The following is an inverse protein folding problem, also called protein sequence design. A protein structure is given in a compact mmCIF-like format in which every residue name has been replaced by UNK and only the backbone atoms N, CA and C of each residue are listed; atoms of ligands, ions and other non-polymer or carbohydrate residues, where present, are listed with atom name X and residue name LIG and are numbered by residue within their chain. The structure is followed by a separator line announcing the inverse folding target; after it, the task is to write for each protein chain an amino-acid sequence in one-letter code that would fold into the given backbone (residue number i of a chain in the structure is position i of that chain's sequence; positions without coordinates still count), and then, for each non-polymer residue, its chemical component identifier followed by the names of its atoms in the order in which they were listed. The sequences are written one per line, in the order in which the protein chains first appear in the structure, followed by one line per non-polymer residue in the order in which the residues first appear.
data_IF_453064859498
#
_entry.id   IF_453064859498
#
_cell.length_a   1.000
_cell.length_b   1.000
_cell.length_c   1.000
_cell.angle_alpha   90.00
_cell.angle_beta   90.00
_cell.angle_gamma   90.00
#
_symmetry.space_group_name_H-M   'P 1'
#
loop_
_entity.id
_entity.type
_entity.pdbx_description
1 polymer ?
#
# COMPACT_ATOMS: atom_id res chain seq x y z
N UNK A 1 6.94 21.24 -15.23
CA UNK A 1 5.38 20.21 -15.01
C UNK A 1 5.10 19.64 -16.87
N UNK A 2 5.39 18.53 -16.69
CA UNK A 2 5.63 17.82 -18.14
C UNK A 2 4.45 16.56 -17.98
N UNK A 3 3.60 16.25 -19.37
CA UNK A 3 2.70 15.21 -19.39
C UNK A 3 2.99 13.79 -19.83
N UNK A 4 2.33 13.50 -19.44
CA UNK A 4 2.33 11.27 -20.15
C UNK A 4 1.06 11.24 -20.25
N UNK A 5 0.55 10.20 -21.37
CA UNK A 5 -0.54 9.26 -21.74
C UNK A 5 -0.11 7.38 -21.95
N UNK A 6 -0.96 6.96 -21.81
CA UNK A 6 -1.02 5.36 -21.66
C UNK A 6 -2.35 4.54 -22.05
N UNK A 7 -2.31 3.96 -23.87
CA UNK A 7 -3.09 3.02 -23.47
C UNK A 7 -2.88 1.71 -24.05
N UNK A 8 -3.46 0.91 -23.47
CA UNK A 8 -2.59 -0.95 -23.95
C UNK A 8 -3.42 -1.30 -25.16
N UNK A 9 -2.39 -1.62 -26.14
CA UNK A 9 -2.51 -2.66 -26.92
C UNK A 9 -1.65 -4.04 -27.17
N UNK A 10 -2.22 -4.92 -26.58
CA UNK A 10 -1.86 -6.78 -26.91
C UNK A 10 -1.65 -7.12 -28.09
N UNK A 11 -0.14 -7.63 -28.52
CA UNK A 11 -0.07 -8.34 -29.67
C UNK A 11 -0.26 -9.97 -29.56
N UNK A 12 -0.90 -10.39 -30.65
CA UNK A 12 -1.32 -11.71 -30.62
C UNK A 12 0.41 -12.41 -31.16
N UNK A 13 0.24 -12.96 -30.29
CA UNK A 13 1.68 -14.12 -29.83
C UNK A 13 1.80 -14.75 -29.14
N UNK A 14 2.51 -16.09 -29.07
CA UNK A 14 2.88 -16.91 -28.00
C UNK A 14 3.74 -16.36 -26.83
N UNK A 15 2.89 -15.75 -25.60
CA UNK A 15 3.20 -14.91 -24.82
C UNK A 15 4.17 -16.44 -23.90
N UNK A 16 5.46 -15.75 -23.78
CA UNK A 16 6.36 -16.57 -22.62
C UNK A 16 6.41 -16.20 -21.59
N UNK A 17 5.06 -16.68 -20.63
CA UNK A 17 4.86 -16.18 -19.61
C UNK A 17 5.92 -16.42 -18.31
N UNK A 18 7.07 -16.77 -18.43
CA UNK A 18 8.27 -16.53 -18.12
C UNK A 18 8.57 -15.30 -17.96
N UNK A 19 9.09 -14.65 -19.45
CA UNK A 19 9.73 -13.24 -19.27
C UNK A 19 8.73 -12.24 -19.05
N UNK A 20 7.37 -12.21 -19.27
CA UNK A 20 6.59 -11.17 -19.01
C UNK A 20 6.26 -11.42 -16.71
N UNK A 21 6.73 -12.09 -16.49
CA UNK A 21 6.97 -12.27 -14.44
C UNK A 21 7.88 -12.50 -14.18
N UNK A 22 8.92 -12.38 -14.83
CA UNK A 22 10.42 -11.76 -14.58
C UNK A 22 9.94 -10.53 -14.32
N UNK A 23 10.61 -9.65 -13.16
CA UNK A 23 11.00 -8.29 -12.76
C UNK A 23 11.84 -7.83 -13.47
N UNK A 24 12.57 -8.42 -14.38
CA UNK A 24 13.92 -7.82 -15.36
C UNK A 24 13.95 -7.66 -16.60
N UNK A 25 12.62 -7.71 -16.90
CA UNK A 25 12.18 -7.59 -18.49
C UNK A 25 13.10 -6.00 -18.93
N UNK A 26 13.97 -6.63 -20.19
CA UNK A 26 14.72 -5.74 -20.37
C UNK A 26 14.14 -4.27 -21.23
N UNK A 27 12.87 -4.23 -21.08
CA UNK A 27 11.72 -3.21 -22.29
C UNK A 27 10.73 -2.60 -21.55
N UNK A 28 10.84 -2.21 -19.83
CA UNK A 28 10.05 -1.37 -18.99
C UNK A 28 10.22 0.04 -19.94
N UNK A 29 9.09 0.69 -20.45
CA UNK A 29 9.06 1.96 -20.90
C UNK A 29 8.57 2.43 -19.65
N UNK A 30 9.55 3.48 -19.46
CA UNK A 30 9.23 4.76 -18.44
C UNK A 30 8.39 5.42 -19.46
N UNK A 31 7.05 6.05 -18.20
CA UNK A 31 5.99 6.44 -18.81
C UNK A 31 6.36 8.09 -19.48
N UNK A 32 5.60 8.21 -20.18
CA UNK A 32 5.48 9.47 -21.24
C UNK A 32 6.29 10.72 -20.42
N UNK A 33 6.87 11.54 -20.33
CA UNK A 33 7.64 12.79 -19.60
C UNK A 33 7.83 12.62 -18.45
N UNK A 34 8.39 11.48 -17.86
CA UNK A 34 9.50 10.73 -16.92
C UNK A 34 10.63 10.50 -17.68
N UNK A 35 10.65 9.97 -19.06
CA UNK A 35 11.57 9.77 -19.93
C UNK A 35 13.10 11.01 -20.04
N UNK A 36 12.58 12.16 -20.27
CA UNK A 36 13.55 12.84 -20.28
C UNK A 36 14.20 13.51 -18.92
N UNK A 37 13.46 12.74 -17.41
CA UNK A 37 13.93 13.71 -16.45
C UNK A 37 15.14 12.71 -16.28
N UNK A 38 15.89 13.41 -15.24
CA UNK A 38 17.14 12.57 -14.85
C UNK A 38 16.63 12.24 -13.68
N UNK A 39 17.15 10.76 -13.62
CA UNK A 39 16.35 9.96 -12.44
C UNK A 39 17.14 10.51 -10.96
N UNK A 40 18.16 10.39 -11.24
CA UNK A 40 18.51 11.12 -9.84
C UNK A 40 18.47 12.41 -9.39
N UNK A 41 17.56 13.14 -9.64
CA UNK A 41 17.41 14.28 -9.27
C UNK A 41 15.87 14.40 -8.64
N UNK A 42 14.93 13.42 -9.13
CA UNK A 42 14.00 13.21 -8.67
C UNK A 42 13.89 12.92 -6.94
N UNK A 43 13.08 13.81 -6.12
CA UNK A 43 12.80 13.24 -4.50
C UNK A 43 12.37 12.21 -4.38
N UNK A 44 10.71 12.33 -4.71
CA UNK A 44 9.61 11.60 -4.90
C UNK A 44 8.76 11.82 -5.81
N UNK A 45 8.08 10.71 -5.90
CA UNK A 45 6.76 10.32 -7.16
C UNK A 45 5.38 10.10 -6.27
N UNK A 46 4.21 10.86 -6.35
CA UNK A 46 3.25 10.74 -5.75
C UNK A 46 2.44 10.89 -6.94
N UNK A 47 1.42 9.77 -7.20
CA UNK A 47 0.20 8.95 -7.80
C UNK A 47 -0.68 8.45 -8.20
N UNK A 48 -1.45 8.50 -8.92
CA UNK A 48 -3.02 7.86 -8.57
C UNK A 48 -3.03 7.25 -9.69
N UNK A 49 -3.60 5.62 -9.38
CA UNK A 49 -3.69 4.48 -10.26
C UNK A 49 -4.89 3.68 -10.48
N UNK A 50 -4.94 2.57 -11.61
CA UNK A 50 -6.03 1.72 -11.64
C UNK A 50 -5.78 0.51 -10.71
N UNK A 51 -6.58 -0.60 -10.66
CA UNK A 51 -6.30 -1.44 -10.00
C UNK A 51 -5.20 -2.57 -10.89
N UNK A 52 -4.30 -1.87 -11.74
CA UNK A 52 -3.04 -3.16 -11.90
C UNK A 52 -1.98 -2.20 -12.15
N UNK A 53 -1.75 -1.79 -11.20
CA UNK A 53 -0.38 -0.61 -10.89
C UNK A 53 1.09 -1.22 -11.40
N UNK A 54 1.11 -2.58 -12.02
CA UNK A 54 2.11 -2.94 -11.43
C UNK A 54 3.09 -2.89 -12.76
N UNK A 55 2.79 -2.35 -14.01
CA UNK A 55 3.46 -2.28 -15.06
C UNK A 55 4.40 -0.68 -14.68
N UNK A 56 3.64 -0.02 -14.12
CA UNK A 56 3.85 1.63 -13.74
C UNK A 56 5.39 0.99 -12.42
N UNK A 57 4.26 0.34 -11.38
CA UNK A 57 5.46 0.34 -10.41
C UNK A 57 7.06 -0.37 -10.78
N UNK A 58 6.78 -1.16 -11.78
CA UNK A 58 8.50 -1.54 -12.46
C UNK A 58 8.92 -0.43 -12.86
N UNK A 59 8.42 0.45 -13.97
CA UNK A 59 8.57 1.51 -14.89
C UNK A 59 9.17 2.06 -13.68
N UNK A 60 8.64 2.89 -12.66
CA UNK A 60 8.86 3.33 -11.70
C UNK A 60 10.30 2.99 -11.16
N UNK A 61 10.57 1.67 -11.25
CA UNK A 61 12.15 1.40 -10.32
C UNK A 61 13.20 2.27 -11.51
N UNK A 62 13.10 2.93 -12.40
CA UNK A 62 14.09 3.69 -12.74
C UNK A 62 14.75 5.12 -12.46
N UNK A 63 13.86 5.05 -11.02
CA UNK A 63 13.87 6.58 -10.30
C UNK A 63 14.60 5.66 -8.94
N UNK A 64 15.80 5.29 -8.72
CA UNK A 64 16.01 4.74 -7.53
C UNK A 64 16.26 5.60 -6.19
N UNK A 65 16.09 6.60 -6.62
CA UNK A 65 16.33 7.69 -5.24
C UNK A 65 15.71 8.46 -4.95
N UNK A 66 14.12 7.88 -5.72
CA UNK A 66 12.41 8.60 -5.57
C UNK A 66 12.09 7.86 -5.07
N UNK A 67 11.17 8.46 -3.00
CA UNK A 67 10.27 7.56 -2.47
C UNK A 67 8.97 7.52 -3.69
N UNK A 68 8.15 6.88 -3.90
CA UNK A 68 7.04 6.54 -4.54
C UNK A 68 5.95 6.22 -3.60
N UNK A 69 4.53 7.22 -3.41
CA UNK A 69 3.69 7.15 -3.37
C UNK A 69 2.74 6.87 -3.82
N UNK A 70 1.67 6.01 -4.08
CA UNK A 70 1.01 6.05 -4.97
C UNK A 70 -0.63 5.61 -4.08
N UNK A 71 -1.80 5.84 -4.69
CA UNK A 71 -3.46 5.51 -3.67
C UNK A 71 -4.16 5.07 -5.19
N UNK A 72 -4.59 3.97 -5.07
CA UNK A 72 -5.19 3.29 -5.68
C UNK A 72 -6.66 4.35 -5.96
N UNK A 73 -7.03 4.63 -7.44
CA UNK A 73 -8.57 5.31 -7.78
C UNK A 73 -9.88 4.15 -7.03
N UNK A 74 -10.67 5.34 -6.48
CA UNK A 74 -11.61 4.78 -6.22
C UNK A 74 -12.43 4.24 -7.71
N UNK A 75 -13.30 3.32 -7.23
CA UNK A 75 -14.42 2.33 -8.59
C UNK A 75 -15.03 3.83 -8.97
N UNK A 76 -15.59 3.73 -10.28
CA UNK A 76 -16.36 4.93 -10.94
C UNK A 76 -17.29 4.20 -11.94
N UNK A 77 -17.81 3.01 -11.66
CA UNK A 77 -18.43 2.69 -12.87
C UNK A 77 -20.01 2.43 -13.04
N UNK A 78 -20.50 3.10 -11.46
CA UNK A 78 -21.53 3.20 -11.72
C UNK A 78 -22.12 4.89 -12.11
N UNK A 79 -21.45 5.95 -11.86
CA UNK A 79 -21.35 7.00 -11.92
C UNK A 79 -20.86 7.55 -13.31
N UNK A 80 -19.18 6.86 -13.50
CA UNK A 80 -19.02 7.54 -15.05
C UNK A 80 -19.00 6.49 -16.07
N UNK A 81 -19.10 5.25 -16.21
CA UNK A 81 -19.02 4.60 -16.54
C UNK A 81 -18.17 3.66 -16.92
N UNK A 82 -16.85 4.34 -16.12
CA UNK A 82 -15.54 4.15 -16.16
C UNK A 82 -15.18 3.14 -15.24
N UNK A 83 -14.47 1.96 -14.96
CA UNK A 83 -13.33 1.42 -14.26
C UNK A 83 -12.94 2.09 -12.65
N UNK A 84 -12.44 3.47 -13.54
CA UNK A 84 -11.80 4.16 -12.58
C UNK A 84 -12.17 5.53 -13.40
N UNK A 85 -12.05 6.79 -12.46
CA UNK A 85 -12.06 8.29 -13.26
C UNK A 85 -10.61 9.06 -12.86
N UNK A 86 -9.72 9.04 -13.67
CA UNK A 86 -8.43 10.01 -13.47
C UNK A 86 -8.05 11.01 -14.30
N UNK A 87 -8.39 12.25 -13.35
CA UNK A 87 -8.33 13.38 -14.19
C UNK A 87 -6.36 14.18 -14.30
N UNK A 88 -6.13 14.28 -15.58
CA UNK A 88 -4.98 15.40 -15.80
C UNK A 88 -5.10 16.44 -16.19
N UNK A 89 -5.61 17.57 -15.72
CA UNK A 89 -6.33 18.93 -16.58
C UNK A 89 -7.76 18.31 -16.81
N UNK A 90 -7.17 19.13 -18.39
CA UNK A 90 -8.95 19.10 -19.21
C UNK A 90 -9.12 17.15 -19.76
N UNK A 91 -8.46 16.35 -19.35
CA UNK A 91 -8.57 14.94 -19.79
C UNK A 91 -8.54 14.11 -18.78
N UNK A 92 -9.39 13.22 -19.02
CA UNK A 92 -10.16 12.07 -18.17
C UNK A 92 -9.75 10.27 -18.69
N UNK A 93 -8.80 9.87 -17.88
CA UNK A 93 -9.04 8.74 -18.12
C UNK A 93 -9.73 7.31 -17.31
N UNK A 94 -9.93 6.61 -17.73
CA UNK A 94 -10.52 4.84 -17.08
C UNK A 94 -9.50 3.70 -16.70
N UNK A 95 -8.14 4.21 -17.12
CA UNK A 95 -7.40 3.12 -16.86
C UNK A 95 -5.22 4.09 -16.70
N UNK A 96 -4.49 3.30 -16.13
CA UNK A 96 -3.21 3.78 -16.02
C UNK A 96 -3.02 4.20 -14.93
N UNK A 97 -2.30 5.45 -14.89
CA UNK A 97 -2.26 6.35 -13.65
C UNK A 97 -1.63 7.75 -14.18
N UNK A 98 -2.25 8.75 -13.41
CA UNK A 98 -1.66 10.39 -13.23
C UNK A 98 -1.18 10.48 -12.06
N UNK A 99 -0.17 11.45 -11.78
CA UNK A 99 0.60 11.27 -10.82
C UNK A 99 1.78 13.26 -11.29
N UNK A 100 2.75 12.74 -9.79
CA UNK A 100 3.43 14.13 -10.23
C UNK A 100 5.20 13.64 -9.69
N UNK A 101 5.69 13.83 -10.40
CA UNK A 101 7.48 13.92 -10.33
C UNK A 101 7.81 15.49 -9.20
N UNK A 102 8.57 15.30 -8.06
CA UNK A 102 9.25 16.27 -6.99
C UNK A 102 10.23 15.96 -7.25
N UNK A 103 11.03 17.17 -8.00
CA UNK A 103 12.26 17.58 -7.42
C UNK A 103 12.58 17.80 -5.88
N UNK A 104 14.09 17.55 -5.52
CA UNK A 104 14.45 17.72 -4.00
C UNK A 104 13.94 19.51 -3.68
N UNK A 105 13.43 19.10 -1.98
CA UNK A 105 14.11 17.96 -1.09
C UNK A 105 13.33 16.75 -1.50
N UNK A 106 14.24 15.55 -0.99
CA UNK A 106 13.72 14.52 -0.68
C UNK A 106 13.02 14.22 0.87
N UNK A 107 11.33 13.38 0.72
CA UNK A 107 10.44 13.46 1.53
C UNK A 107 10.99 12.96 2.97
N UNK A 108 10.76 13.35 3.77
CA UNK A 108 10.74 12.30 4.70
C UNK A 108 9.53 11.34 4.99
N UNK A 109 9.52 9.93 5.18
CA UNK A 109 7.96 9.52 4.65
C UNK A 109 7.94 8.35 6.77
N UNK A 110 6.82 8.26 6.31
CA UNK A 110 6.30 7.85 7.54
C UNK A 110 5.26 6.85 7.09
N UNK A 111 4.82 5.88 7.99
CA UNK A 111 3.40 4.65 7.83
C UNK A 111 3.00 4.59 9.17
N UNK A 112 2.29 4.68 9.26
CA UNK A 112 1.20 4.07 10.27
C UNK A 112 -0.49 2.85 10.15
N UNK A 113 -0.06 2.20 11.09
CA UNK A 113 -1.55 1.53 10.87
C UNK A 113 -2.23 1.55 12.79
N UNK A 114 -2.99 2.55 11.99
CA UNK A 114 -4.41 2.82 13.47
C UNK A 114 -5.04 1.88 13.37
N UNK A 115 -5.70 1.26 14.46
CA UNK A 115 -6.43 0.40 14.79
C UNK A 115 -5.53 -1.54 14.91
N UNK A 116 -4.26 -1.36 15.04
CA UNK A 116 -4.27 -2.85 14.96
C UNK A 116 -3.65 -3.28 16.14
N UNK A 117 -3.55 -4.63 16.45
CA UNK A 117 -2.96 -4.62 17.98
C UNK A 117 -2.23 -6.41 17.53
N UNK A 118 -1.18 -6.58 18.07
CA UNK A 118 -0.45 -7.74 18.13
C UNK A 118 -1.26 -9.17 18.52
N UNK A 119 -1.26 -10.17 17.68
CA UNK A 119 -2.02 -11.39 18.16
C UNK A 119 -1.32 -12.54 18.73
N UNK A 120 0.06 -12.19 18.58
CA UNK A 120 1.48 -13.36 19.32
C UNK A 120 2.79 -12.33 19.25
N UNK A 121 3.77 -13.42 19.76
CA UNK A 121 4.94 -12.72 19.55
C UNK A 121 5.63 -13.02 17.74
N UNK A 122 6.63 -12.16 17.93
CA UNK A 122 7.21 -12.13 16.02
C UNK A 122 8.05 -13.42 16.53
N UNK A 123 7.74 -13.71 14.92
CA UNK A 123 8.54 -15.14 14.23
C UNK A 123 9.03 -15.34 12.75
N UNK A 124 10.07 -15.99 12.62
CA UNK A 124 11.03 -15.89 11.39
C UNK A 124 10.15 -15.95 10.14
N UNK A 125 10.11 -15.77 8.63
CA UNK A 125 9.82 -16.29 7.69
C UNK A 125 10.92 -17.13 7.41
N UNK A 126 10.28 -18.75 7.34
CA UNK A 126 11.41 -19.84 6.84
C UNK A 126 11.20 -20.13 5.65
N UNK A 127 9.96 -20.18 5.23
CA UNK A 127 9.54 -20.47 3.56
C UNK A 127 8.47 -19.61 3.32
N UNK A 128 8.59 -18.99 1.80
CA UNK A 128 7.57 -18.01 1.21
C UNK A 128 7.92 -18.09 -0.09
N UNK A 129 6.72 -18.06 -1.03
CA UNK A 129 6.48 -18.31 -2.81
C UNK A 129 5.79 -17.73 -3.19
N UNK A 130 5.70 -16.42 -4.22
CA UNK A 130 4.53 -15.78 -4.59
C UNK A 130 4.17 -14.87 -3.61
N UNK A 131 2.52 -14.50 -3.40
CA UNK A 131 2.19 -14.12 -2.06
C UNK A 131 1.66 -14.92 -0.77
N UNK A 132 2.34 -16.27 -1.16
CA UNK A 132 1.98 -17.01 -0.24
C UNK A 132 2.88 -17.19 0.97
N UNK A 133 2.84 -17.30 2.17
CA UNK A 133 3.66 -17.19 4.04
C UNK A 133 3.66 -18.87 3.70
N UNK A 134 4.23 -19.87 3.70
CA UNK A 134 4.67 -21.27 3.29
C UNK A 134 4.94 -21.88 5.12
N UNK A 135 5.81 -21.36 6.10
CA UNK A 135 6.30 -21.47 7.09
C UNK A 135 6.97 -20.65 7.61
N UNK A 136 6.21 -20.30 8.96
CA UNK A 136 6.50 -19.33 10.08
C UNK A 136 7.46 -20.16 11.27
N UNK A 137 9.05 -20.08 11.37
CA UNK A 137 9.88 -20.86 12.30
C UNK A 137 9.52 -22.19 12.07
N UNK A 138 9.74 -22.47 10.81
CA UNK A 138 9.23 -24.17 10.33
C UNK A 138 7.95 -24.44 10.83
N UNK A 139 7.43 -23.68 10.91
CA UNK A 139 6.09 -24.32 11.43
C UNK A 139 4.61 -24.17 10.64
N UNK A 140 3.48 -24.42 10.68
CA UNK A 140 2.22 -24.17 9.83
C UNK A 140 1.96 -22.69 10.30
N UNK A 141 2.10 -21.89 9.09
CA UNK A 141 1.04 -20.16 9.86
C UNK A 141 -0.08 -20.37 9.81
N UNK A 142 -1.05 -21.10 9.14
CA UNK A 142 -2.20 -21.01 9.47
C UNK A 142 -2.57 -21.53 10.44
N UNK A 143 -2.16 -22.58 11.17
CA UNK A 143 -2.25 -23.16 12.34
C UNK A 143 -2.01 -22.23 13.64
N UNK A 144 -0.75 -21.55 13.05
CA UNK A 144 0.20 -20.56 14.37
C UNK A 144 -1.31 -19.22 14.36
N UNK A 145 -1.63 -19.01 13.14
CA UNK A 145 -2.52 -17.86 13.46
C UNK A 145 -4.06 -17.91 14.48
N UNK A 146 -4.51 -19.27 14.36
CA UNK A 146 -5.30 -19.90 14.16
C UNK A 146 -5.04 -20.12 16.32
N UNK A 147 -4.03 -20.71 16.48
CA UNK A 147 -3.77 -20.44 18.07
C UNK A 147 -3.67 -18.85 18.13
N UNK A 148 -3.12 -18.20 17.68
CA UNK A 148 -2.67 -16.89 18.23
C UNK A 148 -4.08 -16.07 18.51
N UNK A 149 -5.11 -15.91 17.64
CA UNK A 149 -6.86 -15.82 17.65
C UNK A 149 -7.42 -16.42 18.90
N UNK A 150 -7.67 -17.66 19.04
CA UNK A 150 -8.09 -18.61 20.05
C UNK A 150 -7.05 -18.27 21.52
N UNK A 151 -5.57 -17.63 21.77
CA UNK A 151 -4.98 -17.18 22.78
C UNK A 151 -5.48 -15.67 23.38
N UNK A 152 -5.73 -14.92 21.94
CA UNK A 152 -6.72 -13.76 22.52
C UNK A 152 -7.83 -13.44 22.63
N UNK A 153 -8.66 -14.41 22.74
CA UNK A 153 -10.21 -14.68 23.34
C UNK A 153 -10.95 -13.88 22.05
N UNK A 154 -10.49 -13.91 20.76
CA UNK A 154 -10.99 -13.12 19.87
C UNK A 154 -12.12 -14.24 19.05
N UNK A 155 -13.68 -13.97 19.08
CA UNK A 155 -14.58 -14.38 19.31
C UNK A 155 -15.00 -14.85 17.43
N UNK A 156 -14.19 -15.93 17.55
CA UNK A 156 -14.64 -16.55 15.74
C UNK A 156 -16.27 -16.83 15.58
N UNK A 157 -17.18 -16.69 16.06
CA UNK A 157 -18.68 -17.07 16.12
C UNK A 157 -19.48 -16.30 15.99
N UNK A 158 -18.92 -15.13 14.99
CA UNK A 158 -19.85 -13.75 14.19
C UNK A 158 -19.60 -14.35 12.92
N UNK A 159 -20.28 -15.59 12.24
CA UNK A 159 -20.42 -15.55 10.84
C UNK A 159 -19.27 -16.59 9.80
N UNK A 160 -18.37 -16.92 10.81
CA UNK A 160 -17.37 -17.62 11.01
C UNK A 160 -16.39 -18.86 10.32
N UNK A 161 -17.64 -19.54 9.26
CA UNK A 161 -17.52 -20.17 8.39
C UNK A 161 -16.74 -20.20 6.82
N UNK A 162 -16.44 -18.53 6.74
CA UNK A 162 -15.74 -17.70 5.40
C UNK A 162 -14.94 -17.32 6.20
N UNK A 163 -13.88 -17.89 7.47
CA UNK A 163 -12.54 -17.45 7.89
C UNK A 163 -11.61 -15.92 7.73
N UNK A 164 -11.45 -15.64 6.19
CA UNK A 164 -10.45 -14.74 5.42
C UNK A 164 -11.75 -14.01 4.11
N UNK A 165 -12.67 -14.72 3.90
CA UNK A 165 -13.47 -13.88 2.88
C UNK A 165 -13.77 -12.78 3.30
N UNK A 166 -13.53 -11.50 3.00
CA UNK A 166 -14.05 -10.25 3.14
C UNK A 166 -13.84 -9.49 4.83
N UNK A 167 -12.70 -10.14 5.39
CA UNK A 167 -12.73 -9.71 6.87
C UNK A 167 -11.21 -9.12 6.80
N UNK A 168 -11.13 -7.82 6.49
CA UNK A 168 -9.45 -7.02 6.92
C UNK A 168 -9.38 -7.03 7.84
N UNK A 169 -9.72 -7.94 9.02
CA UNK A 169 -9.77 -8.30 10.31
C UNK A 169 -8.15 -8.46 10.80
N UNK A 170 -7.41 -9.59 10.16
CA UNK A 170 -6.43 -10.35 10.22
C UNK A 170 -5.50 -9.58 9.18
N UNK A 171 -3.55 -9.31 9.77
CA UNK A 171 -3.17 -8.76 8.83
C UNK A 171 -1.67 -9.52 9.61
N UNK A 172 -0.72 -9.55 8.25
CA UNK A 172 0.75 -9.79 8.49
C UNK A 172 1.35 -8.56 8.17
N UNK A 173 2.52 -8.61 9.32
CA UNK A 173 3.43 -6.93 9.47
C UNK A 173 4.66 -7.96 9.75
N UNK A 174 5.75 -7.10 8.76
CA UNK A 174 7.04 -7.16 8.98
C UNK A 174 7.54 -6.01 9.66
N UNK A 175 8.45 -6.74 10.20
CA UNK A 175 9.05 -5.90 11.62
C UNK A 175 10.79 -5.26 10.82
N UNK A 176 10.55 -4.05 11.64
CA UNK A 176 11.89 -3.59 11.48
C UNK A 176 12.27 -2.86 13.12
N UNK A 177 13.31 -3.18 13.69
CA UNK A 177 13.57 -2.77 15.13
C UNK A 177 12.41 -2.46 16.08
N UNK A 178 11.95 -3.70 15.63
CA UNK A 178 10.48 -4.13 16.89
C UNK A 178 8.99 -3.29 16.23
N UNK A 179 9.19 -2.60 15.02
CA UNK A 179 8.03 -2.17 15.14
C UNK A 179 7.64 -2.49 13.45
N UNK A 180 6.36 -2.65 12.94
CA UNK A 180 5.60 -2.55 12.14
C UNK A 180 6.10 -1.83 11.20
N UNK A 181 7.00 -2.45 10.02
CA UNK A 181 7.72 -1.61 9.21
C UNK A 181 6.61 -1.69 7.58
N UNK A 182 6.03 -2.91 7.23
CA UNK A 182 5.15 -3.19 6.15
C UNK A 182 3.70 -3.68 6.64
N UNK A 183 2.50 -3.98 6.19
CA UNK A 183 0.98 -4.73 6.62
C UNK A 183 0.39 -5.43 5.65
N UNK A 184 0.13 -5.80 5.72
CA UNK A 184 -0.36 -7.01 4.50
C UNK A 184 -1.38 -7.52 4.90
N UNK A 185 -2.65 -7.76 4.44
CA UNK A 185 -4.14 -8.31 4.72
C UNK A 185 -4.12 -9.88 4.10
N UNK A 186 -4.50 -10.72 5.22
CA UNK A 186 -4.63 -11.99 4.93
C UNK A 186 -5.76 -12.09 4.35
N UNK A 187 -5.65 -13.01 3.37
CA UNK A 187 -6.97 -12.96 2.22
C UNK A 187 -7.33 -14.79 2.36
N UNK A 188 -6.36 -15.46 2.77
CA UNK A 188 -6.88 -17.20 2.68
C UNK A 188 -5.86 -17.56 3.71
N UNK A 189 -6.37 -18.84 4.48
CA UNK A 189 -5.11 -19.68 5.14
C UNK A 189 -6.18 -21.07 4.65
N UNK A 190 -5.20 -22.01 4.81
CA UNK A 190 -5.59 -23.33 4.48
C UNK A 190 -5.18 -24.17 5.85
N UNK A 191 -5.45 -24.57 6.31
CA UNK A 191 -5.45 -25.62 8.20
C UNK A 191 -4.88 -26.40 7.69
N UNK A 192 -4.98 -27.32 6.33
CA UNK A 192 -4.44 -28.49 5.92
C UNK A 192 -3.55 -28.65 5.48
N UNK A 193 -3.14 -27.56 4.62
CA UNK A 193 -2.15 -27.37 3.63
C UNK A 193 -1.05 -26.24 4.44
N UNK A 194 -1.22 -25.67 5.51
CA UNK A 194 -0.46 -24.74 6.04
C UNK A 194 -0.06 -23.68 5.48
N UNK A 195 -1.02 -23.19 4.68
CA UNK A 195 0.19 -21.71 3.95
C UNK A 195 -1.30 -20.77 3.90
N UNK A 196 -0.65 -19.67 4.17
CA UNK A 196 -1.23 -18.71 3.95
C UNK A 196 -1.08 -17.50 2.74
N UNK A 197 -2.39 -16.70 2.07
CA UNK A 197 -2.24 -16.09 1.28
C UNK A 197 -2.31 -14.61 1.60
N UNK A 198 -1.28 -13.43 1.10
CA UNK A 198 -1.37 -12.23 1.60
C UNK A 198 -2.11 -11.52 -0.16
N UNK A 199 -3.04 -10.42 0.61
CA UNK A 199 -3.02 -8.98 -0.50
C UNK A 199 -2.00 -8.68 -0.61
N UNK A 200 -1.08 -9.20 -1.16
CA UNK A 200 0.18 -8.44 -1.53
C UNK A 200 0.59 -8.90 -3.17
N UNK A 201 1.43 -8.59 -3.52
CA UNK A 201 2.35 -8.89 -4.75
C UNK A 201 3.43 -9.95 -4.38
N UNK A 202 4.14 -9.85 -3.48
CA UNK A 202 5.03 -10.92 -3.22
C UNK A 202 4.51 -11.10 -1.25
N UNK A 203 4.92 -12.07 -1.06
CA UNK A 203 4.99 -12.52 0.64
C UNK A 203 6.05 -11.70 1.09
N UNK A 204 6.67 -11.15 2.80
CA UNK A 204 7.83 -11.12 2.83
C UNK A 204 8.94 -11.62 2.32
N UNK A 205 10.10 -11.54 2.38
CA UNK A 205 11.23 -11.86 2.31
C UNK A 205 11.43 -13.42 3.41
N UNK A 206 12.23 -14.40 2.93
CA UNK A 206 12.48 -15.27 3.41
C UNK A 206 13.67 -15.28 4.81
N UNK A 207 13.79 -15.15 5.96
CA UNK A 207 14.47 -14.85 6.74
C UNK A 207 13.86 -13.59 7.55
N UNK A 208 13.28 -12.88 7.14
CA UNK A 208 12.46 -11.53 7.90
C UNK A 208 11.26 -12.12 8.84
N UNK A 209 11.47 -11.20 10.34
CA UNK A 209 10.91 -11.24 11.23
C UNK A 209 9.05 -10.72 10.94
N UNK A 210 8.06 -11.33 11.25
CA UNK A 210 7.15 -10.78 11.18
C UNK A 210 5.83 -11.30 11.98
N UNK A 211 4.91 -10.75 12.36
CA UNK A 211 3.94 -10.78 13.42
C UNK A 211 2.53 -10.57 13.05
N UNK A 212 1.83 -11.69 13.28
CA UNK A 212 0.11 -10.93 13.43
C UNK A 212 -0.41 -9.97 14.16
N UNK A 213 -1.13 -9.65 13.32
CA UNK A 213 -1.89 -8.43 14.07
C UNK A 213 -3.77 -8.68 13.54
N UNK A 214 -4.37 -8.17 14.71
CA UNK A 214 -5.84 -8.03 14.21
C UNK A 214 -6.46 -6.48 14.46
N UNK A 215 -7.35 -6.38 14.24
CA UNK A 215 -8.21 -5.09 14.33
C UNK A 215 -9.36 -5.42 15.31
N UNK A 216 -9.59 -4.80 16.37
CA UNK A 216 -10.45 -5.37 17.39
C UNK A 216 -11.70 -4.58 16.95
N UNK A 217 -11.39 -3.11 16.38
CA UNK A 217 -12.40 -2.12 16.34
C UNK A 217 -12.14 -1.92 14.74
N UNK A 218 -13.16 -1.80 13.67
CA UNK A 218 -12.50 -1.62 12.29
C UNK A 218 -13.55 -0.17 11.79
N UNK A 219 -13.75 0.51 12.94
CA UNK A 219 -14.67 2.16 12.72
C UNK A 219 -13.86 2.65 13.15
N UNK A 220 -13.02 3.05 13.96
CA UNK A 220 -12.53 4.50 14.23
C UNK A 220 -10.57 4.73 13.73
N UNK A 221 -10.78 4.75 12.63
CA UNK A 221 -9.43 5.92 12.39
C UNK A 221 -9.35 6.95 12.67
N UNK A 222 -8.47 7.28 13.65
CA UNK A 222 -8.23 9.22 14.16
C UNK A 222 -6.95 8.99 13.66
N UNK A 223 -7.44 10.35 11.96
CA UNK A 223 -5.93 11.13 12.03
C UNK A 223 -5.48 12.19 12.98
N UNK A 224 -4.00 11.69 12.97
CA UNK A 224 -3.34 12.87 13.88
C UNK A 224 -2.52 13.58 13.02
N UNK A 225 -3.46 14.93 12.66
CA UNK A 225 -2.79 15.94 12.26
C UNK A 225 -1.23 16.54 12.98
N UNK A 226 -0.23 16.48 12.67
CA UNK A 226 1.13 17.02 13.23
C UNK A 226 0.69 18.17 12.94
N UNK A 227 0.36 19.05 13.67
CA UNK A 227 0.38 20.66 13.09
C UNK A 227 1.76 21.45 13.35
N UNK A 228 2.64 21.23 12.62
CA UNK A 228 4.05 22.31 13.08
C UNK A 228 4.25 23.76 11.95
N UNK A 229 4.09 24.51 12.09
CA UNK A 229 4.65 25.70 10.91
C UNK A 229 5.41 25.77 10.26
N UNK A 230 6.03 24.50 9.76
CA UNK A 230 7.20 24.62 8.77
C UNK A 230 7.32 23.01 8.00
N UNK A 231 6.39 22.68 8.12
CA UNK A 231 6.14 20.78 7.34
C UNK A 231 5.07 21.24 6.52
N UNK A 232 5.43 20.72 5.11
CA UNK A 232 4.53 20.56 4.30
C UNK A 232 4.03 18.97 4.53
N UNK A 233 2.69 18.07 4.36
CA UNK A 233 2.46 16.98 4.29
C UNK A 233 1.68 16.29 3.49
N UNK A 234 1.75 15.49 2.08
CA UNK A 234 0.98 14.53 1.53
C UNK A 234 0.32 13.20 2.34
N UNK A 235 -0.71 12.97 2.54
CA UNK A 235 -0.86 11.58 3.26
C UNK A 235 -1.97 10.78 2.58
N UNK A 236 -1.68 9.07 2.60
CA UNK A 236 -3.12 8.99 1.63
C UNK A 236 -3.20 7.59 2.99
N UNK A 237 -4.61 7.72 3.07
CA UNK A 237 -5.00 6.63 3.78
C UNK A 237 -6.09 5.31 3.35
N UNK A 238 -5.59 4.83 4.42
CA UNK A 238 -7.03 3.66 3.70
C UNK A 238 -7.96 3.64 4.37
N UNK A 239 -9.11 3.87 3.78
CA UNK A 239 -10.84 3.83 4.49
C UNK A 239 -11.45 2.36 4.48
N UNK A 240 -12.06 2.49 5.55
CA UNK A 240 -12.98 0.75 5.36
C UNK A 240 -14.57 1.76 5.08
N UNK A 241 -14.22 0.53 4.07
CA UNK A 241 -16.39 0.62 3.59
C UNK A 241 -17.60 1.02 3.97
N UNK A 242 -17.12 0.72 5.59
CA UNK A 242 -18.36 0.60 6.40
C UNK A 242 -18.17 1.53 7.72
N UNK A 243 -17.03 2.30 7.65
CA UNK A 243 -16.22 2.91 8.98
C UNK A 243 -16.54 4.58 8.21
N UNK A 244 -16.60 4.77 9.47
CA UNK A 244 -17.01 6.65 9.87
C UNK A 244 -15.53 6.62 10.02
N UNK A 245 -14.89 7.78 9.04
CA UNK A 245 -13.12 8.75 9.48
C UNK A 245 -13.44 9.45 10.13
N UNK A 246 -13.56 9.28 11.70
CA UNK A 246 -13.45 10.64 12.53
C UNK A 246 -12.23 11.23 12.43
N UNK A 247 -11.96 12.72 12.23
CA UNK A 247 -10.92 13.40 13.17
C UNK A 247 -11.25 13.82 14.66
N UNK A 248 -9.85 13.30 15.09
CA UNK A 248 -9.95 13.67 16.80
C UNK A 248 -10.46 15.22 16.63
N UNK A 249 -11.17 15.27 17.43
CA UNK A 249 -12.04 16.60 18.31
C UNK A 249 -13.58 17.15 17.55
N UNK A 250 -14.11 15.72 16.55
CA UNK A 250 -15.21 16.41 15.71
C UNK A 250 -16.78 15.90 16.68
N UNK A 251 -17.13 17.44 17.25
CA UNK A 251 -18.62 17.22 17.44
C UNK A 251 -19.40 17.90 16.56
N UNK A 252 -18.94 18.64 15.67
CA UNK A 252 -19.63 19.46 14.27
C UNK A 252 -19.37 19.07 12.83
N UNK A 253 -20.34 18.75 12.30
CA UNK A 253 -20.42 18.35 10.66
C UNK A 253 -19.93 19.90 9.59
N UNK A 254 -18.56 19.90 10.32
CA UNK A 254 -18.21 20.92 9.58
C UNK A 254 -17.22 20.98 8.38
N UNK A 255 -16.63 21.80 7.47
CA UNK A 255 -15.66 21.71 6.64
C UNK A 255 -14.15 22.16 7.43
N UNK A 256 -13.21 20.90 7.44
CA UNK A 256 -12.17 21.04 8.32
C UNK A 256 -11.21 21.18 7.07
N UNK A 257 -10.15 22.63 7.52
CA UNK A 257 -8.97 23.13 7.03
C UNK A 257 -8.00 22.85 7.34
N UNK A 258 -7.16 21.83 6.82
CA UNK A 258 -5.42 21.13 7.70
C UNK A 258 -4.73 21.87 6.54
N UNK A 259 -4.26 23.19 7.34
CA UNK A 259 -3.08 24.07 6.61
C UNK A 259 -1.61 23.44 6.52
N UNK A 260 -1.28 23.11 5.66
CA UNK A 260 -0.09 22.66 4.77
C UNK A 260 -0.06 20.86 4.54
N UNK A 261 -1.28 20.69 4.81
CA UNK A 261 -1.43 19.19 4.24
C UNK A 261 -2.47 18.97 3.36
N UNK A 262 -2.41 17.53 2.47
CA UNK A 262 -3.19 17.52 1.51
C UNK A 262 -3.48 15.88 2.27
N UNK A 263 -4.70 15.59 2.17
CA UNK A 263 -5.05 14.16 2.90
C UNK A 263 -6.47 13.53 1.67
N UNK A 264 -5.63 11.96 1.44
CA UNK A 264 -6.90 11.83 0.13
C UNK A 264 -7.10 10.05 0.98
N UNK A 265 -8.35 9.70 1.36
CA UNK A 265 -8.34 8.55 1.66
C UNK A 265 -8.91 7.75 0.14
N UNK A 266 -8.65 6.27 0.21
CA UNK A 266 -9.25 5.48 -0.61
C UNK A 266 -9.24 3.73 0.32
N UNK A 267 -10.47 3.12 -0.08
CA UNK A 267 -11.15 2.02 0.16
C UNK A 267 -9.97 1.03 -0.25
N UNK A 268 -9.55 0.95 -1.07
CA UNK A 268 -8.37 -0.20 -2.33
C UNK A 268 -6.72 0.73 -1.99
N UNK A 269 -6.94 1.26 -0.62
CA UNK A 269 -5.44 1.67 -0.26
C UNK A 269 -4.32 2.27 -0.87
N UNK A 270 -3.14 1.77 -0.76
CA UNK A 270 -2.25 2.73 -1.09
C UNK A 270 -0.61 2.02 -1.70
N UNK A 271 -0.29 2.11 -2.29
CA UNK A 271 1.34 1.69 -2.41
C UNK A 271 2.23 2.31 -2.47
N UNK A 272 3.78 2.02 -1.78
CA UNK A 272 4.72 2.86 -0.95
C UNK A 272 5.94 1.89 -2.06
N UNK A 273 7.01 3.08 -2.13
CA UNK A 273 8.41 2.45 -1.86
C UNK A 273 9.19 3.39 -1.38
N UNK A 274 9.67 3.47 -0.34
CA UNK A 274 10.81 4.49 -0.08
C UNK A 274 11.90 4.50 -0.09
N UNK A 275 12.54 5.03 -0.59
CA UNK A 275 14.21 4.91 -0.91
C UNK A 275 15.15 5.80 0.32
N UNK A 276 15.63 4.50 0.97
CA UNK A 276 16.56 4.65 2.01
C UNK A 276 18.22 4.82 1.21
N UNK A 277 19.01 5.69 1.58
CA UNK A 277 20.34 5.19 1.32
C UNK A 277 20.44 5.67 -0.24
N UNK A 278 19.69 5.85 -1.14
CA UNK A 278 19.35 5.99 -2.68
C UNK A 278 19.18 5.25 -3.35
N UNK A 279 18.39 3.95 -2.57
CA UNK A 279 18.26 2.68 -2.89
C UNK A 279 16.60 2.24 -2.93
N UNK A 280 15.53 2.68 -3.64
CA UNK A 280 14.20 2.08 -3.16
C UNK A 280 14.21 0.39 -3.11
N UNK A 281 13.06 0.36 -2.00
CA UNK A 281 12.38 -0.92 -1.40
C UNK A 281 11.74 -1.19 -2.73
N UNK A 282 11.53 -2.69 -2.95
CA UNK A 282 10.05 -2.70 -3.38
C UNK A 282 8.96 -2.71 -3.21
N UNK A 283 8.12 -1.94 -3.88
CA UNK A 283 7.03 -1.59 -3.74
C UNK A 283 6.37 -2.96 -3.07
N UNK A 284 5.59 -2.09 -2.36
CA UNK A 284 4.35 -2.71 -1.48
C UNK A 284 3.12 -2.26 -1.19
N UNK A 285 1.47 -2.64 -1.40
CA UNK A 285 0.84 -2.25 -0.76
C UNK A 285 0.19 -2.61 0.65
N UNK A 286 -0.95 -1.06 1.02
CA UNK A 286 -1.28 -1.38 2.68
C UNK A 286 -2.92 -1.52 1.70
N UNK A 287 -3.58 -2.34 2.31
CA UNK A 287 -5.08 -2.56 1.83
C UNK A 287 -5.91 -2.49 3.39
N UNK A 288 -4.91 -2.31 4.51
CA UNK A 288 -5.72 -2.23 5.89
C UNK A 288 -6.13 -1.08 6.25
N UNK A 289 -7.95 -0.81 6.60
CA UNK A 289 -8.12 0.57 6.83
C UNK A 289 -7.45 0.93 7.98
N UNK A 290 -7.07 2.36 8.00
CA UNK A 290 -6.63 2.99 9.08
C UNK A 290 -5.16 3.28 8.84
N UNK A 291 -4.41 2.53 8.20
CA UNK A 291 -2.95 2.29 7.42
C UNK A 291 -3.19 4.14 6.82
N UNK A 292 -2.27 4.69 6.73
CA UNK A 292 -1.78 6.10 6.83
C UNK A 292 -0.07 6.03 5.76
N UNK A 293 0.19 6.04 4.36
CA UNK A 293 1.60 6.66 4.15
C UNK A 293 1.38 8.16 3.88
N UNK A 294 2.64 8.74 4.72
CA UNK A 294 2.89 9.73 4.30
C UNK A 294 4.08 10.25 3.91
N UNK A 295 4.34 11.19 3.12
CA UNK A 295 5.48 12.01 2.59
C UNK A 295 5.21 13.83 3.79
N UNK A 296 6.67 14.11 4.28
CA UNK A 296 6.57 14.92 4.68
C UNK A 296 7.82 15.87 4.05
N UNK A 297 7.91 17.00 3.84
CA UNK A 297 8.71 18.17 3.83
C UNK A 297 9.03 18.84 4.72
N UNK A 298 10.51 19.33 5.12
CA UNK A 298 10.62 20.62 5.85
C UNK A 298 11.40 21.36 4.68
N UNK A 299 10.61 22.54 5.05
CA UNK A 299 10.89 24.09 4.10
C UNK A 299 12.02 24.43 4.60
N UNK A 300 13.19 24.54 3.91
CA UNK A 300 14.51 25.40 4.44
C UNK A 300 14.19 26.90 4.29
N UNK A 301 14.24 27.76 5.19
CA UNK A 301 13.70 29.14 5.23
C UNK A 301 14.68 29.59 3.63
N UNK A 302 13.78 30.36 2.49
CA UNK A 302 14.63 30.65 1.51
C UNK A 302 14.78 31.57 1.75
#
# INVERSE_FOLDING_TARGET
MMMAFWPAHFPSGKIDWGAVWDQNSTNIKVPTGLESLNPDGIGSIIYFTDAAPEGLTNALAHFPGATKLGLFAAPTPFITGRPVTLFQGDKIYGTGAVGLALKHPRPETQVTFHGMEPLCPPMLVSKAEGNLVISLDNKNPTQLLLSAIRAAGVDLRSETVGLFEDSNEFALATLRDEKPHQMFSIMSGDPSRGTIALRSMSAPPVGSWVQFFHSPNSETSSLEGKQGPKHKRLQFVTSSPTGNTQFAGSTNDGVWVLEDEFTVASEEGFILSRSEEGKSEAPWTSTIPGSVGALSWTLQDA
#
